data_IF_204068302809
#
_entry.id   IF_204068302809
#
_cell.length_a   1.000
_cell.length_b   1.000
_cell.length_c   1.000
_cell.angle_alpha   90.00
_cell.angle_beta   90.00
_cell.angle_gamma   90.00
#
_symmetry.space_group_name_H-M   'P 1'
#
loop_
_entity.id
_entity.type
_entity.pdbx_description
1 polymer ?
#
# COMPACT_ATOMS: atom_id res chain seq x y z
N UNK A 1 -27.28 0.50 -2.77
CA UNK A 1 -27.59 1.39 -1.87
C UNK A 1 -25.92 1.77 -1.71
N UNK A 2 -25.18 2.85 -1.82
CA UNK A 2 -23.93 2.84 -1.86
C UNK A 2 -23.35 3.54 0.05
N UNK A 3 -22.78 3.75 0.32
CA UNK A 3 -22.32 4.48 1.74
C UNK A 3 -21.90 5.43 1.55
N UNK A 4 -23.14 6.67 2.76
CA UNK A 4 -23.15 7.21 3.03
C UNK A 4 -21.79 8.23 3.84
N UNK A 5 -20.98 7.84 3.84
CA UNK A 5 -19.39 8.25 5.09
C UNK A 5 -18.67 7.48 4.48
N UNK A 6 -17.41 8.20 3.99
CA UNK A 6 -16.22 7.59 3.66
C UNK A 6 -15.22 6.65 5.37
N UNK A 7 -14.97 5.69 5.43
CA UNK A 7 -14.30 5.20 6.49
C UNK A 7 -12.97 5.64 6.55
N UNK A 8 -12.80 5.69 7.76
CA UNK A 8 -11.22 6.39 8.03
C UNK A 8 -9.87 5.47 7.12
N UNK A 9 -9.07 6.35 6.54
CA UNK A 9 -8.37 5.52 5.99
C UNK A 9 -8.50 4.13 4.90
N UNK A 10 -9.54 4.53 4.15
CA UNK A 10 -9.80 3.32 3.59
C UNK A 10 -10.58 4.14 2.54
N UNK A 11 -9.82 4.00 1.20
CA UNK A 11 -9.89 4.80 0.05
C UNK A 11 -10.82 3.88 -1.10
N UNK A 12 -12.26 4.81 -1.51
CA UNK A 12 -12.82 3.33 -1.81
C UNK A 12 -13.62 4.34 -3.66
N UNK A 13 -13.60 3.95 -4.60
CA UNK A 13 -14.46 4.58 -5.89
C UNK A 13 -16.09 4.70 -5.56
N UNK A 14 -16.11 6.31 -5.93
CA UNK A 14 -17.86 6.16 -5.50
C UNK A 14 -18.64 7.28 -6.84
N UNK A 15 -19.94 6.92 -6.76
CA UNK A 15 -20.58 8.15 -8.18
C UNK A 15 -19.98 9.18 -7.95
N UNK A 16 -19.21 9.62 -9.04
CA UNK A 16 -19.19 11.10 -8.87
C UNK A 16 -18.19 11.66 -7.76
N UNK A 17 -17.55 10.78 -6.80
CA UNK A 17 -16.68 11.32 -5.87
C UNK A 17 -15.02 10.64 -6.55
N UNK A 18 -14.50 12.07 -6.79
CA UNK A 18 -13.47 12.37 -6.06
C UNK A 18 -12.46 12.21 -5.12
N UNK A 19 -11.21 11.39 -5.11
CA UNK A 19 -10.81 10.92 -3.67
C UNK A 19 -10.13 12.53 -2.67
N UNK A 20 -10.67 12.92 -2.84
CA UNK A 20 -10.20 14.87 -2.45
C UNK A 20 -10.67 14.52 -0.73
N UNK A 21 -11.75 13.77 -0.41
CA UNK A 21 -11.46 13.30 0.66
C UNK A 21 -10.51 12.69 1.92
N UNK A 22 -9.76 12.05 0.89
CA UNK A 22 -8.55 11.62 1.46
C UNK A 22 -7.58 12.87 1.71
N UNK A 23 -7.91 14.03 1.32
CA UNK A 23 -6.92 15.26 1.70
C UNK A 23 -7.24 15.87 3.37
N UNK A 24 -8.16 15.80 3.65
CA UNK A 24 -9.00 16.25 4.95
C UNK A 24 -8.05 15.62 5.95
N UNK A 25 -7.74 16.20 6.63
CA UNK A 25 -6.78 16.16 8.25
C UNK A 25 -7.34 14.93 9.09
N UNK A 26 -8.61 15.53 9.52
CA UNK A 26 -9.43 14.16 9.81
C UNK A 26 -9.60 12.40 9.38
N UNK A 27 -9.54 12.53 8.22
CA UNK A 27 -9.48 11.45 7.48
C UNK A 27 -7.46 11.01 7.85
N UNK A 28 -6.10 11.61 7.42
CA UNK A 28 -5.44 11.34 7.96
C UNK A 28 -4.65 12.36 8.06
N UNK A 29 -3.97 13.24 8.95
CA UNK A 29 -2.92 14.27 9.33
C UNK A 29 -1.69 14.06 9.13
N UNK A 30 -1.45 12.36 8.95
CA UNK A 30 -0.14 12.39 8.80
C UNK A 30 0.14 11.80 7.32
N UNK A 31 -0.46 12.03 6.30
CA UNK A 31 -0.37 11.38 5.11
C UNK A 31 0.61 11.91 4.35
N UNK A 32 1.22 12.91 4.38
CA UNK A 32 2.31 13.62 3.98
C UNK A 32 3.71 13.43 4.19
N UNK A 33 4.16 12.65 5.82
CA UNK A 33 4.62 12.12 6.04
C UNK A 33 4.52 10.34 5.73
N UNK A 34 3.73 9.96 5.56
CA UNK A 34 3.63 8.48 5.37
C UNK A 34 4.03 8.11 3.77
N UNK A 35 3.49 8.91 3.12
CA UNK A 35 3.53 9.12 1.66
C UNK A 35 5.59 9.52 1.22
N UNK A 36 5.90 10.70 2.20
CA UNK A 36 7.19 10.86 2.09
C UNK A 36 8.00 10.01 2.35
N UNK A 37 7.89 9.03 3.16
CA UNK A 37 8.81 7.79 4.23
C UNK A 37 8.85 6.42 2.91
N UNK A 38 7.52 6.29 1.94
CA UNK A 38 7.74 5.44 1.00
C UNK A 38 8.39 6.19 -0.56
N UNK A 39 8.17 7.53 -0.52
CA UNK A 39 8.97 8.00 -1.57
C UNK A 39 10.50 7.91 -1.41
N UNK A 40 11.10 8.11 -0.03
CA UNK A 40 12.65 7.67 0.49
C UNK A 40 12.76 5.85 -0.36
N UNK A 41 12.04 5.48 -0.06
CA UNK A 41 12.17 3.76 0.37
C UNK A 41 12.16 3.50 -1.09
N UNK A 42 11.34 4.16 -2.35
CA UNK A 42 11.65 4.00 -3.94
C UNK A 42 12.84 4.30 -4.24
N UNK A 43 13.41 5.41 -3.82
CA UNK A 43 14.42 6.49 -4.07
C UNK A 43 15.42 5.33 -3.90
N UNK A 44 15.71 4.77 -2.70
CA UNK A 44 16.72 3.73 -2.49
C UNK A 44 17.07 2.68 -3.08
N UNK A 45 15.66 1.96 -3.26
CA UNK A 45 15.38 1.06 -4.65
C UNK A 45 15.68 1.61 -5.47
N UNK A 46 15.45 2.39 -6.13
CA UNK A 46 16.26 2.64 -7.65
C UNK A 46 17.41 3.06 -7.44
N UNK A 47 18.04 3.08 -6.36
CA UNK A 47 19.40 3.16 -6.15
C UNK A 47 20.11 2.19 -5.97
N UNK A 48 19.49 0.89 -5.68
CA UNK A 48 19.69 -0.37 -5.89
C UNK A 48 19.88 -0.82 -6.96
N UNK A 49 19.22 -0.66 -8.18
CA UNK A 49 18.99 -0.75 -9.61
C UNK A 49 20.21 -0.05 -10.33
N UNK A 50 21.02 1.07 -9.71
CA UNK A 50 22.15 1.34 -10.42
C UNK A 50 23.10 -0.07 -10.36
N UNK A 51 23.15 -0.60 -8.96
CA UNK A 51 24.18 -1.74 -9.07
C UNK A 51 23.22 -2.77 -9.05
N UNK A 52 22.14 -3.53 -8.86
CA UNK A 52 22.15 -4.75 -9.33
C UNK A 52 21.17 -4.75 -10.39
N UNK A 53 21.11 -5.22 -11.83
CA UNK A 53 20.49 -4.75 -12.98
C UNK A 53 18.84 -5.63 -12.52
N UNK A 54 17.73 -4.91 -12.49
CA UNK A 54 16.36 -5.59 -12.73
C UNK A 54 16.02 -6.81 -13.46
N UNK A 55 16.33 -7.97 -12.62
CA UNK A 55 16.15 -9.16 -14.19
C UNK A 55 15.99 -10.26 -12.88
N UNK A 56 15.35 -11.47 -13.33
CA UNK A 56 15.10 -12.46 -12.56
C UNK A 56 15.81 -12.94 -12.21
N UNK A 57 17.71 -13.66 -12.68
CA UNK A 57 19.00 -14.38 -12.09
C UNK A 57 19.09 -13.07 -10.56
N UNK A 58 18.68 -11.75 -10.46
CA UNK A 58 18.97 -10.83 -9.75
C UNK A 58 17.79 -11.25 -8.38
N UNK A 59 17.42 -11.79 -8.61
CA UNK A 59 16.17 -12.09 -7.21
C UNK A 59 16.60 -12.45 -6.11
N UNK A 60 17.17 -13.29 -6.05
CA UNK A 60 17.86 -13.76 -5.12
C UNK A 60 18.86 -13.03 -4.54
N UNK A 61 19.45 -12.03 -4.99
CA UNK A 61 20.53 -11.41 -4.47
C UNK A 61 20.37 -10.22 -3.26
N UNK A 62 21.29 -10.91 -2.50
CA UNK A 62 21.23 -10.03 -0.67
C UNK A 62 22.32 -9.07 -0.47
N UNK A 63 22.03 -8.22 0.57
CA UNK A 63 23.55 -7.27 0.68
C UNK A 63 22.86 -6.87 2.10
N UNK A 64 23.55 -6.06 2.60
CA UNK A 64 23.51 -4.91 4.22
C UNK A 64 22.51 -4.10 3.94
N UNK A 65 22.93 -3.52 2.08
CA UNK A 65 21.77 -2.41 1.72
C UNK A 65 20.66 -2.97 1.42
N UNK A 66 20.31 -4.15 1.04
CA UNK A 66 18.65 -5.02 0.59
C UNK A 66 18.17 -5.30 2.06
N UNK A 67 19.27 -5.71 3.12
CA UNK A 67 18.58 -5.44 4.27
C UNK A 67 18.13 -4.38 5.93
N UNK A 68 18.92 -3.48 5.29
CA UNK A 68 18.71 -1.87 5.36
C UNK A 68 17.11 -1.42 4.92
N UNK A 69 17.01 -1.66 3.52
CA UNK A 69 15.74 -1.26 3.13
C UNK A 69 14.64 -2.28 3.44
N UNK A 70 14.63 -3.30 3.39
CA UNK A 70 13.98 -4.44 3.94
C UNK A 70 13.34 -4.16 5.16
N UNK A 71 13.75 -4.11 6.34
CA UNK A 71 13.82 -3.80 7.59
C UNK A 71 12.54 -1.86 7.52
N UNK A 72 13.81 -1.02 6.73
CA UNK A 72 12.63 0.47 6.93
C UNK A 72 11.59 -0.14 6.15
N UNK A 73 11.26 -0.57 5.47
CA UNK A 73 9.75 -1.34 3.97
C UNK A 73 9.23 -1.52 4.77
N UNK A 74 9.39 -3.10 5.81
CA UNK A 74 8.46 -3.86 6.42
C UNK A 74 7.85 -3.06 7.33
N UNK A 75 8.52 -1.85 8.27
CA UNK A 75 8.24 -1.08 9.59
C UNK A 75 7.09 -0.24 9.11
N UNK A 76 7.46 0.46 7.63
CA UNK A 76 6.33 1.51 6.97
C UNK A 76 5.55 0.67 7.27
N UNK A 77 5.21 -0.51 6.69
CA UNK A 77 3.92 -1.33 6.23
C UNK A 77 3.06 -1.57 7.40
N UNK A 78 3.71 -1.81 8.47
CA UNK A 78 3.52 -2.01 9.77
C UNK A 78 2.56 -0.57 10.33
N UNK A 79 3.38 0.38 10.50
CA UNK A 79 2.85 1.74 10.48
C UNK A 79 1.89 2.21 10.00
N UNK A 80 1.66 1.70 8.86
CA UNK A 80 0.28 1.89 8.02
C UNK A 80 -0.79 1.31 8.39
N UNK A 81 -0.79 -0.37 8.74
CA UNK A 81 -1.69 -1.01 8.97
C UNK A 81 -2.22 -0.85 10.41
N UNK A 82 -1.14 -0.44 11.42
CA UNK A 82 -1.60 0.40 13.00
C UNK A 82 -2.25 1.78 12.80
N UNK A 83 -1.79 2.11 11.92
CA UNK A 83 -2.91 3.66 11.80
C UNK A 83 -3.89 3.16 11.10
N UNK A 84 -4.45 2.31 10.09
CA UNK A 84 -5.47 1.70 9.70
C UNK A 84 -6.43 1.53 10.86
N UNK A 85 -5.70 0.72 11.89
CA UNK A 85 -6.86 -0.30 13.21
C UNK A 85 -7.27 0.73 13.43
N UNK A 86 -6.11 1.56 14.25
CA UNK A 86 -6.57 2.38 14.87
C UNK A 86 -7.40 3.69 14.64
N UNK A 87 -7.41 3.80 13.34
CA UNK A 87 -8.59 5.05 13.29
C UNK A 87 -9.87 4.59 13.36
N UNK A 88 -9.82 3.21 13.10
CA UNK A 88 -10.93 2.29 12.49
C UNK A 88 -11.80 1.73 14.63
N UNK A 89 -11.00 2.48 15.31
CA UNK A 89 -11.17 1.81 16.57
C UNK A 89 -11.06 0.58 17.09
N UNK A 90 -10.04 -0.05 16.32
CA UNK A 90 -9.35 -1.51 16.62
C UNK A 90 -8.64 -1.22 18.26
N UNK A 91 -9.06 -2.18 19.15
CA UNK A 91 -8.97 -1.36 20.44
C UNK A 91 -7.24 -2.57 20.83
N UNK A 92 -6.85 -3.58 19.94
CA UNK A 92 -5.63 -4.14 20.05
C UNK A 92 -4.33 -3.17 20.54
N UNK A 93 -3.75 -3.29 21.19
CA UNK A 93 -2.43 -2.10 21.20
C UNK A 93 -1.03 -3.43 21.14
N UNK A 94 -1.09 -4.38 21.06
CA UNK A 94 -0.12 -4.98 20.41
C UNK A 94 -0.27 -6.35 18.89
N UNK A 95 -0.45 -5.09 17.98
CA UNK A 95 -0.74 -5.66 17.08
C UNK A 95 0.07 -6.31 16.48
N UNK A 96 -0.12 -7.63 15.15
CA UNK A 96 0.70 -8.43 14.63
C UNK A 96 0.04 -8.89 13.39
N UNK A 97 0.80 -9.42 12.62
CA UNK A 97 0.67 -9.68 11.34
C UNK A 97 -0.91 -10.25 10.82
N UNK A 98 -1.17 -11.05 11.77
CA UNK A 98 -2.60 -11.65 11.70
C UNK A 98 -3.88 -10.50 12.22
N UNK A 99 -4.00 -9.19 12.81
CA UNK A 99 -4.09 -8.20 12.80
C UNK A 99 -4.17 -7.54 12.09
N UNK A 100 -2.94 -7.42 10.89
CA UNK A 100 -3.37 -6.46 9.78
C UNK A 100 -3.47 -7.37 8.59
N UNK A 101 -3.77 -8.73 8.65
CA UNK A 101 -4.31 -9.16 7.49
C UNK A 101 -5.69 -8.86 7.53
N UNK A 102 -6.83 -8.63 8.48
CA UNK A 102 -7.61 -7.78 8.87
C UNK A 102 -8.00 -6.51 8.07
N UNK A 103 -7.31 -6.07 7.73
CA UNK A 103 -7.74 -4.49 6.98
C UNK A 103 -7.48 -5.12 5.54
N UNK A 104 -7.27 -6.65 4.93
CA UNK A 104 -7.28 -7.09 3.58
C UNK A 104 -8.89 -6.84 3.14
N UNK A 105 -9.70 -6.96 4.04
CA UNK A 105 -11.17 -7.10 3.50
C UNK A 105 -11.24 -5.68 3.28
N UNK A 106 -10.99 -4.61 4.24
CA UNK A 106 -11.68 -3.52 4.16
C UNK A 106 -11.03 -2.45 3.14
N UNK A 107 -9.94 -2.71 2.43
CA UNK A 107 -9.02 -2.16 1.21
C UNK A 107 -8.80 -3.24 0.77
N UNK A 108 -9.33 -4.60 0.21
CA UNK A 108 -9.03 -5.29 -1.20
C UNK A 108 -7.63 -5.24 -1.46
N UNK A 109 -6.50 -5.98 -0.20
CA UNK A 109 -5.16 -5.26 -0.75
C UNK A 109 -4.63 -5.99 -2.30
N UNK A 110 -5.24 -7.60 -1.61
CA UNK A 110 -4.70 -9.07 -2.54
C UNK A 110 -4.91 -8.68 -3.84
N UNK A 111 -6.17 -7.77 -4.20
CA UNK A 111 -6.64 -7.57 -5.39
C UNK A 111 -5.29 -6.86 -6.23
N UNK A 112 -4.77 -5.68 -5.76
CA UNK A 112 -3.69 -5.23 -6.65
C UNK A 112 -2.37 -5.80 -6.98
N UNK A 113 -2.49 -5.17 -8.67
CA UNK A 113 -1.47 -5.98 -9.25
C UNK A 113 -0.94 -4.10 -9.47
N UNK A 114 0.75 -4.93 -9.59
CA UNK A 114 1.78 -3.82 -10.01
C UNK A 114 2.56 -4.18 -10.82
N UNK A 115 3.18 -3.45 -11.54
CA UNK A 115 4.13 -3.94 -13.20
C UNK A 115 5.35 -3.29 -12.53
N UNK A 116 6.09 -3.60 -12.86
CA UNK A 116 7.96 -2.72 -13.26
C UNK A 116 8.39 -2.59 -14.74
N UNK A 117 8.12 -2.06 -15.49
CA UNK A 117 8.23 -2.33 -16.82
C UNK A 117 9.84 -2.24 -17.43
N UNK A 118 10.10 -1.51 -16.66
CA UNK A 118 11.82 -1.42 -17.05
C UNK A 118 12.69 -2.52 -16.53
N UNK A 119 12.22 -3.71 -16.60
CA UNK A 119 12.77 -5.20 -16.09
C UNK A 119 13.85 -5.51 -17.48
N UNK A 120 14.74 -6.17 -17.08
CA UNK A 120 15.63 -7.07 -17.84
C UNK A 120 14.76 -8.51 -18.56
N UNK A 121 14.39 -8.09 -19.80
CA UNK A 121 13.12 -9.27 -20.04
C UNK A 121 11.92 -8.62 -20.24
N UNK A 122 10.80 -9.59 -19.94
CA UNK A 122 9.83 -9.67 -19.82
C UNK A 122 9.43 -8.27 -18.69
N UNK A 123 8.52 -7.67 -18.31
CA UNK A 123 7.56 -6.30 -16.97
C UNK A 123 7.64 -7.82 -16.09
N UNK A 124 8.08 -7.39 -15.17
CA UNK A 124 7.93 -8.18 -14.01
C UNK A 124 6.23 -7.68 -13.12
N UNK A 125 5.41 -8.72 -13.05
CA UNK A 125 4.19 -8.19 -12.30
C UNK A 125 4.30 -8.82 -10.78
N UNK A 126 3.73 -8.43 -9.93
CA UNK A 126 4.26 -8.20 -8.55
C UNK A 126 2.24 -8.25 -8.15
N UNK A 127 2.27 -9.06 -6.53
CA UNK A 127 1.10 -8.78 -6.38
C UNK A 127 1.77 -9.42 -4.66
N UNK A 128 2.24 -8.16 -3.95
CA UNK A 128 2.87 -7.87 -2.46
C UNK A 128 1.85 -8.65 -1.48
N UNK A 129 0.32 -8.78 -1.69
CA UNK A 129 -0.29 -9.06 -1.44
C UNK A 129 -1.42 -10.48 -1.43
N UNK A 130 -0.83 -11.62 -2.64
CA UNK A 130 -1.09 -12.28 -3.18
C UNK A 130 -1.84 -13.57 -2.01
N UNK A 131 -1.08 -13.82 -1.06
CA UNK A 131 -1.17 -15.10 0.18
C UNK A 131 -2.54 -14.19 0.90
N UNK A 132 -2.98 -13.25 0.78
CA UNK A 132 -4.42 -12.76 1.24
C UNK A 132 -5.35 -12.99 0.27
N UNK A 133 -5.29 -13.61 -0.80
CA UNK A 133 -6.56 -13.71 -1.69
C UNK A 133 -7.39 -14.53 -1.79
N UNK A 134 -7.35 -15.36 -0.19
CA UNK A 134 -8.57 -16.69 0.25
C UNK A 134 -8.89 -16.31 1.48
N UNK A 135 -10.57 -16.66 2.47
CA UNK A 135 -11.05 -16.20 3.25
C UNK A 135 -10.07 -16.28 4.49
N UNK A 136 -8.91 -17.69 4.63
CA UNK A 136 -8.71 -18.14 5.62
C UNK A 136 -6.99 -16.94 5.72
N UNK A 137 -6.23 -16.75 6.55
CA UNK A 137 -4.78 -16.19 6.50
C UNK A 137 -4.13 -17.36 6.20
N UNK A 138 -3.18 -16.71 5.29
CA UNK A 138 -1.61 -17.49 5.33
C UNK A 138 -0.76 -16.24 4.99
N UNK A 139 0.50 -16.40 5.80
CA UNK A 139 1.85 -15.82 6.08
C UNK A 139 2.16 -15.02 4.78
N UNK A 140 2.25 -13.91 4.42
CA UNK A 140 3.24 -13.22 2.88
C UNK A 140 4.70 -13.41 3.49
N UNK A 141 5.10 -13.96 2.26
CA UNK A 141 6.58 -14.66 2.25
C UNK A 141 7.56 -13.58 2.24
N UNK A 142 7.31 -12.01 2.03
CA UNK A 142 8.28 -11.10 1.99
C UNK A 142 8.41 -10.59 3.40
N UNK A 143 7.08 -10.73 4.43
CA UNK A 143 6.64 -10.36 5.75
C UNK A 143 7.51 -11.73 6.88
N UNK A 144 7.25 -12.60 6.38
CA UNK A 144 7.58 -13.69 7.12
C UNK A 144 9.76 -14.20 7.21
N UNK A 145 10.00 -13.56 6.03
CA UNK A 145 11.20 -13.28 5.65
C UNK A 145 11.87 -11.74 6.43
N UNK A 146 11.61 -11.04 6.17
CA UNK A 146 11.83 -9.72 7.31
C UNK A 146 12.02 -10.29 9.31
N UNK A 147 10.97 -11.06 9.44
CA UNK A 147 10.94 -11.79 10.40
C UNK A 147 12.07 -12.40 11.03
N UNK A 148 12.10 -13.07 9.93
CA UNK A 148 13.36 -14.60 10.23
C UNK A 148 14.63 -13.41 10.35
N UNK A 149 14.29 -12.20 9.33
CA UNK A 149 16.20 -11.95 9.33
C UNK A 149 16.54 -10.87 10.32
N UNK A 150 14.85 -9.94 10.94
CA UNK A 150 14.96 -9.22 12.27
C UNK A 150 15.43 -9.82 13.13
N UNK A 151 15.24 -11.17 13.24
CA UNK A 151 15.36 -12.01 14.91
C UNK A 151 16.80 -12.53 15.18
N UNK A 152 16.69 -13.38 13.86
CA UNK A 152 18.38 -14.11 13.68
C UNK A 152 18.65 -14.10 12.45
N UNK A 153 18.85 -12.94 12.15
CA UNK A 153 20.29 -11.97 10.57
C UNK A 153 21.37 -13.15 10.66
N UNK A 154 21.92 -13.83 11.70
CA UNK A 154 23.35 -14.48 11.00
C UNK A 154 22.97 -15.71 10.18
N UNK A 155 21.70 -16.41 10.77
CA UNK A 155 21.30 -17.54 9.71
C UNK A 155 20.54 -17.15 8.38
N UNK A 156 19.71 -16.14 8.46
CA UNK A 156 18.66 -15.81 8.12
C UNK A 156 18.98 -14.74 6.38
N UNK A 157 20.46 -14.19 7.14
CA UNK A 157 20.97 -12.31 5.97
C UNK A 157 20.25 -13.04 4.85
N UNK A 158 20.32 -13.98 4.06
CA UNK A 158 20.45 -14.36 2.52
C UNK A 158 18.92 -13.77 2.38
N UNK A 159 18.20 -14.10 3.36
CA UNK A 159 16.23 -13.75 2.42
C UNK A 159 16.43 -12.08 2.66
N UNK A 160 17.43 -11.15 3.01
CA UNK A 160 17.40 -10.11 2.85
C UNK A 160 17.18 -9.90 1.37
N UNK A 161 16.79 -10.43 0.44
CA UNK A 161 17.15 -10.60 -1.09
C UNK A 161 16.39 -9.44 -1.97
N UNK A 162 16.87 -8.98 -3.12
CA UNK A 162 16.43 -8.08 -4.16
C UNK A 162 14.33 -8.59 -4.38
N UNK A 163 13.87 -9.54 -4.25
CA UNK A 163 12.75 -10.29 -4.46
C UNK A 163 11.92 -9.58 -3.46
N UNK A 164 12.23 -9.87 -1.87
CA UNK A 164 11.59 -10.05 -0.84
C UNK A 164 11.51 -7.89 -0.72
N UNK A 165 12.73 -7.51 -0.81
CA UNK A 165 12.50 -5.95 -0.91
C UNK A 165 12.03 -5.16 -1.94
N UNK A 166 11.85 -5.34 -3.15
CA UNK A 166 10.75 -5.57 -4.06
C UNK A 166 9.48 -5.55 -3.40
N UNK A 167 9.12 -6.61 -3.37
CA UNK A 167 7.65 -7.02 -2.37
C UNK A 167 7.19 -6.22 -1.43
N UNK A 168 8.17 -6.09 -0.67
CA UNK A 168 7.60 -5.25 0.94
C UNK A 168 7.70 -3.34 0.14
N UNK A 169 8.40 -2.80 -0.51
CA UNK A 169 8.26 -1.70 -1.19
C UNK A 169 7.23 -1.61 -1.57
N UNK A 170 6.87 -2.88 -2.69
CA UNK A 170 5.43 -2.86 -3.65
C UNK A 170 4.33 -3.02 -2.61
N UNK A 171 4.33 -3.62 -1.08
CA UNK A 171 3.70 -3.85 -0.42
C UNK A 171 3.28 -2.59 0.64
N UNK A 172 3.81 -1.61 0.98
CA UNK A 172 4.11 0.12 1.07
C UNK A 172 3.07 0.63 -0.10
N UNK A 173 3.64 0.83 -0.73
CA UNK A 173 2.61 1.65 -2.20
C UNK A 173 1.35 0.96 -1.54
N UNK A 174 1.30 -0.57 -1.93
CA UNK A 174 -0.47 -0.72 -2.28
C UNK A 174 -1.04 -0.20 -0.70
N UNK A 175 -1.00 -0.30 0.32
CA UNK A 175 -0.91 0.19 1.26
C UNK A 175 -1.14 1.87 1.55
N UNK A 176 -0.50 2.03 0.71
CA UNK A 176 -0.77 3.84 1.10
C UNK A 176 -1.60 4.43 -0.08
N UNK A 177 -1.26 3.11 -1.05
CA UNK A 177 -2.62 4.02 -2.46
C UNK A 177 -3.95 3.12 -1.71
N UNK A 178 -4.36 1.82 -1.03
CA UNK A 178 -5.53 2.04 -0.99
C UNK A 178 -6.15 2.79 0.11
N UNK A 179 -4.94 3.65 1.01
CA UNK A 179 -5.63 4.76 1.99
C UNK A 179 -5.81 6.15 0.95
N UNK A 180 -4.95 6.23 0.19
CA UNK A 180 -5.26 7.89 -0.45
C UNK A 180 -5.15 7.98 -2.07
N UNK A 181 -5.12 6.70 -2.96
CA UNK A 181 -5.36 6.81 -3.65
C UNK A 181 -4.10 8.03 -5.06
N UNK A 182 -4.57 8.39 -5.87
CA UNK A 182 -3.58 9.30 -6.50
C UNK A 182 -2.90 10.16 -5.87
N UNK A 183 -3.53 10.22 -4.61
CA UNK A 183 -2.70 11.34 -3.71
C UNK A 183 -1.71 10.85 -2.55
N UNK A 184 -1.36 9.48 -2.89
CA UNK A 184 -0.19 8.86 -2.31
C UNK A 184 1.00 9.61 -3.26
N UNK A 185 0.79 10.06 -4.63
CA UNK A 185 2.01 10.75 -5.27
C UNK A 185 2.40 11.67 -5.34
N UNK A 186 1.11 12.82 -4.52
CA UNK A 186 1.68 14.28 -4.42
C UNK A 186 1.80 14.62 -3.22
N UNK A 187 3.29 14.20 -2.55
CA UNK A 187 3.70 14.09 -1.35
C UNK A 187 4.29 15.74 -1.66
N UNK A 188 4.83 15.93 -3.00
CA UNK A 188 6.00 17.19 -3.03
C UNK A 188 5.19 18.92 -3.84
N UNK A 189 3.91 18.47 -4.64
CA UNK A 189 3.51 18.76 -5.28
C UNK A 189 2.23 19.44 -4.95
N UNK A 190 1.52 21.23 -5.11
CA UNK A 190 0.31 21.51 -5.15
C UNK A 190 -0.34 21.32 -5.87
N UNK A 191 -0.57 20.52 -7.03
CA UNK A 191 -1.54 20.20 -7.96
C UNK A 191 -1.50 18.75 -8.20
N UNK A 192 -2.90 18.28 -8.63
CA UNK A 192 -2.64 16.47 -8.91
C UNK A 192 -1.93 16.33 -9.81
N UNK A 193 -1.40 15.81 -11.09
CA UNK A 193 -1.17 15.38 -12.35
C UNK A 193 -0.63 14.58 -11.99
N UNK A 194 -1.96 13.37 -12.57
CA UNK A 194 -1.58 12.10 -12.60
C UNK A 194 -2.41 11.73 -14.14
N UNK A 195 -1.47 10.66 -14.53
CA UNK A 195 -1.83 10.60 -16.24
C UNK A 195 -2.67 9.12 -16.14
N UNK A 196 -4.08 8.93 -16.31
CA UNK A 196 -5.19 8.19 -16.33
C UNK A 196 -4.76 7.28 -17.51
N UNK A 197 -4.16 6.13 -18.11
CA UNK A 197 -4.15 5.63 -19.63
C UNK A 197 -5.68 5.27 -20.22
N UNK A 198 -5.97 6.18 -21.16
CA UNK A 198 -7.77 5.72 -21.34
C UNK A 198 -8.33 4.68 -21.63
N UNK A 199 -7.58 3.63 -22.12
CA UNK A 199 -8.24 2.22 -22.49
C UNK A 199 -7.99 1.00 -20.88
N UNK A 200 -7.40 1.58 -20.33
CA UNK A 200 -7.16 0.14 -19.15
C UNK A 200 -7.43 0.43 -17.49
N UNK A 201 -7.92 1.13 -17.22
CA UNK A 201 -7.96 1.74 -16.07
C UNK A 201 -6.15 2.17 -15.17
N UNK A 202 -5.37 1.89 -15.92
CA UNK A 202 -3.97 1.58 -16.02
C UNK A 202 -3.74 3.08 -15.26
N UNK A 203 -3.02 3.07 -14.16
CA UNK A 203 -2.72 5.06 -13.85
C UNK A 203 -1.15 4.35 -13.87
N UNK A 204 -0.39 5.49 -14.90
CA UNK A 204 1.02 5.84 -14.54
C UNK A 204 1.61 7.32 -14.15
N UNK A 205 2.62 7.18 -13.65
CA UNK A 205 2.82 8.30 -13.11
C UNK A 205 4.12 8.59 -13.26
N UNK A 206 4.58 9.45 -13.54
CA UNK A 206 5.94 9.69 -14.14
C UNK A 206 7.21 9.60 -13.25
N UNK A 207 7.46 9.32 -12.37
CA UNK A 207 8.24 9.05 -10.97
C UNK A 207 7.60 7.94 -10.40
N UNK A 208 6.99 7.50 -10.69
CA UNK A 208 6.92 5.93 -9.56
C UNK A 208 7.34 5.09 -10.23
N UNK A 209 8.43 4.01 -9.67
CA UNK A 209 8.82 2.85 -10.18
C UNK A 209 7.98 1.26 -10.47
N UNK A 210 6.37 1.90 -9.57
CA UNK A 210 5.42 0.78 -9.73
C UNK A 210 4.20 1.47 -10.38
N UNK A 211 3.99 0.50 -11.86
CA UNK A 211 2.88 1.02 -12.82
C UNK A 211 1.86 0.47 -11.80
N UNK A 212 0.43 1.02 -11.48
CA UNK A 212 -0.39 -0.06 -10.66
C UNK A 212 -0.98 -0.32 -12.14
N UNK A 213 -1.15 -1.64 -11.97
CA UNK A 213 -2.03 -2.74 -13.48
C UNK A 213 -3.73 -2.90 -13.21
N UNK A 214 -3.70 -3.17 -11.89
CA UNK A 214 -5.14 -3.70 -11.52
C UNK A 214 -5.67 -2.65 -10.27
N UNK A 215 -6.84 -2.47 -9.77
CA UNK A 215 -7.27 -2.24 -8.97
C UNK A 215 -8.35 -2.86 -8.24
N UNK A 216 -9.13 -3.11 -7.49
CA UNK A 216 -10.00 -3.93 -6.85
C UNK A 216 -11.13 -3.52 -7.28
N UNK A 217 -11.93 -4.85 -7.66
CA UNK A 217 -13.66 -4.71 -8.09
C UNK A 217 -14.03 -4.04 -6.83
N UNK A 218 -15.59 -2.95 -6.39
CA UNK A 218 -16.13 -3.22 -5.90
C UNK A 218 -17.75 -3.03 -6.31
N UNK A 219 -18.29 -3.99 -5.46
CA UNK A 219 -19.85 -3.58 -5.89
C UNK A 219 -20.68 -2.55 -5.28
N UNK A 220 -21.71 -2.23 -5.89
CA UNK A 220 -22.48 -1.14 -5.68
C UNK A 220 -22.68 -0.64 -4.49
N UNK A 221 -22.83 -1.09 -3.38
CA UNK A 221 -23.01 -1.22 -1.59
C UNK A 221 -21.73 -1.16 -1.30
N UNK A 222 -20.72 -1.65 -1.73
CA UNK A 222 -19.32 -1.10 -1.12
C UNK A 222 -18.74 0.57 -1.43
N UNK A 223 -19.32 0.86 -2.70
CA UNK A 223 -18.77 2.26 -3.14
C UNK A 223 -19.51 3.65 -2.00
N UNK A 224 -18.99 4.43 -2.34
CA UNK A 224 -19.49 5.68 -1.89
C UNK A 224 -20.23 6.10 -2.31
N UNK A 225 -21.10 6.87 -1.57
CA UNK A 225 -22.22 7.54 -2.33
C UNK A 225 -22.72 8.78 -1.59
N UNK A 226 -21.77 9.87 -1.57
CA UNK A 226 -22.10 11.13 -0.78
C UNK A 226 -21.35 11.97 -1.19
N UNK A 227 -21.95 13.75 -1.01
CA UNK A 227 -21.40 14.96 -1.87
C UNK A 227 -20.21 15.35 -0.65
N UNK A 228 -18.93 15.24 -1.17
CA UNK A 228 -18.02 15.72 -0.16
C UNK A 228 -18.37 17.07 0.12
N UNK A 229 -18.32 17.87 -0.88
CA UNK A 229 -18.73 19.59 -0.71
C UNK A 229 -19.80 19.87 0.63
N UNK A 230 -20.80 18.92 0.71
CA UNK A 230 -21.66 19.08 1.99
C UNK A 230 -21.38 17.98 3.09
N UNK A 231 -20.84 17.30 2.73
CA UNK A 231 -20.35 16.16 3.76
C UNK A 231 -19.23 16.90 4.88
N UNK A 232 -18.07 17.10 4.17
CA UNK A 232 -16.92 18.10 4.77
C UNK A 232 -17.00 19.02 5.56
N UNK A 233 -18.60 19.71 5.97
CA UNK A 233 -19.33 20.26 6.67
C UNK A 233 -19.79 20.17 8.09
N UNK A 234 -19.88 18.85 8.09
CA UNK A 234 -20.81 18.23 9.51
C UNK A 234 -19.47 17.73 10.09
N UNK A 235 -19.98 17.54 11.48
CA UNK A 235 -19.10 17.76 12.78
C UNK A 235 -18.51 16.69 12.52
N UNK A 236 -18.96 15.45 12.27
CA UNK A 236 -18.17 14.02 11.74
C UNK A 236 -18.48 13.46 10.23
N UNK A 237 -17.38 13.85 9.66
CA UNK A 237 -17.62 13.59 8.03
C UNK A 237 -17.21 12.18 7.65
N UNK A 238 -17.02 11.60 8.66
CA UNK A 238 -16.13 9.97 8.74
C UNK A 238 -16.66 8.93 9.14
N UNK A 239 -16.52 7.74 9.50
CA UNK A 239 -16.79 6.75 10.46
C UNK A 239 -15.94 5.43 10.05
N UNK A 240 -16.40 4.77 11.22
CA UNK A 240 -15.56 3.91 11.63
C UNK A 240 -15.79 2.22 11.12
N UNK A 241 -14.58 1.75 10.19
CA UNK A 241 -14.55 0.33 9.71
C UNK A 241 -14.30 -0.79 11.17
N UNK A 242 -15.86 -1.60 11.18
CA UNK A 242 -15.63 -2.73 12.15
C UNK A 242 -14.50 -3.56 11.39
N UNK A 243 -13.35 -3.73 12.21
CA UNK A 243 -11.96 -4.77 12.01
C UNK A 243 -12.17 -6.43 13.28
N UNK A 244 -13.35 -5.41 14.20
CA UNK A 244 -13.37 -6.59 15.46
C UNK A 244 -14.56 -8.02 14.92
N UNK A 245 -15.51 -7.20 14.41
CA UNK A 245 -16.90 -8.64 14.03
C UNK A 245 -15.82 -9.44 12.84
N UNK A 246 -14.61 -9.57 12.70
CA UNK A 246 -14.23 -10.71 11.70
C UNK A 246 -13.22 -11.64 12.56
#
# INVERSE_FOLDING_TARGET
>A
MGLDKPYYRIARPGKNIKFEYCKNDVYANDRSELCRAYYILQKDLKKIFEFIEPCEENLCTYSHRLYELLLRACTEFENNCKRILTANGYEDTHMNIKDYYKINKALKLSEYKLTIDFWRGDPIRLKPFDEWNDDEYHPLNWYQDYNNVKHDRNYNFKRASLENVISAVAGVLVTLYSQFNYHTFTVFQLHDICFETLNNNQMTIAESLFKIEETPEWHDNEKYDFDWNNLKKEEDPFQEYDFNDD
#
